data_IF_223742714028
#
_entry.id   IF_223742714028
#
_cell.length_a   1.000
_cell.length_b   1.000
_cell.length_c   1.000
_cell.angle_alpha   90.00
_cell.angle_beta   90.00
_cell.angle_gamma   90.00
#
_symmetry.space_group_name_H-M   'P 1'
#
loop_
_entity.id
_entity.type
_entity.pdbx_description
1 polymer ?
#
# COMPACT_ATOMS: atom_id res chain seq x y z
N UNK A 1 8.72 -8.30 15.87
CA UNK A 1 7.61 -6.45 16.17
C UNK A 1 6.65 -7.02 14.53
N UNK A 2 5.19 -7.75 14.94
CA UNK A 2 3.88 -7.67 14.48
C UNK A 2 3.35 -6.36 14.20
N UNK A 3 2.69 -6.20 13.12
CA UNK A 3 1.78 -5.07 12.87
C UNK A 3 0.59 -5.37 13.63
N UNK A 4 -0.09 -4.15 14.37
CA UNK A 4 -1.34 -4.39 14.91
C UNK A 4 -2.52 -4.65 14.15
N UNK A 5 -3.34 -5.70 13.92
CA UNK A 5 -4.43 -5.77 12.94
C UNK A 5 -5.09 -4.91 12.71
N UNK A 6 -5.44 -4.04 13.75
CA UNK A 6 -6.21 -3.29 13.97
C UNK A 6 -5.85 -2.27 13.49
N UNK A 7 -5.26 -1.34 12.60
CA UNK A 7 -4.87 -0.09 12.50
C UNK A 7 -5.39 0.59 11.40
N UNK A 8 -6.81 -0.09 11.30
CA UNK A 8 -7.29 0.37 10.07
C UNK A 8 -6.42 0.11 8.30
N UNK A 9 -6.60 1.11 7.46
CA UNK A 9 -5.98 0.95 6.54
C UNK A 9 -4.86 1.70 6.19
N UNK A 10 -3.59 1.11 5.91
CA UNK A 10 -2.25 1.48 5.09
C UNK A 10 -2.20 2.06 4.37
N UNK A 11 -2.22 3.91 4.38
CA UNK A 11 -2.08 4.63 3.14
C UNK A 11 -0.71 4.82 2.89
N UNK A 12 -0.17 4.30 1.59
CA UNK A 12 1.14 4.90 1.03
C UNK A 12 0.89 6.18 -0.18
N UNK A 13 1.68 6.89 0.42
CA UNK A 13 2.23 8.29 -0.73
C UNK A 13 3.31 7.68 -1.56
N UNK A 14 2.80 7.58 -2.97
CA UNK A 14 3.54 7.58 -4.24
C UNK A 14 3.12 5.53 -4.54
N UNK A 15 2.61 5.36 -4.40
CA UNK A 15 2.00 4.14 -4.41
C UNK A 15 2.07 3.59 -6.03
N UNK A 16 2.20 4.47 -7.01
CA UNK A 16 2.02 4.06 -8.16
C UNK A 16 3.72 4.17 -8.53
N UNK A 17 4.63 4.35 -7.97
CA UNK A 17 5.84 3.62 -8.34
C UNK A 17 6.02 1.91 -8.22
N UNK A 18 6.77 1.60 -8.86
CA UNK A 18 6.87 0.06 -8.96
C UNK A 18 7.33 -1.16 -7.77
N UNK A 19 8.17 -0.01 -6.89
CA UNK A 19 8.50 -0.75 -5.26
C UNK A 19 7.48 -0.24 -4.48
N UNK A 20 6.56 0.43 -4.58
CA UNK A 20 5.66 0.61 -3.35
C UNK A 20 4.19 -0.18 -3.49
N UNK A 21 4.32 -0.48 -5.57
CA UNK A 21 2.90 -0.92 -5.85
C UNK A 21 3.34 -2.36 -5.44
N UNK A 22 4.67 -3.06 -4.94
CA UNK A 22 4.90 -4.64 -5.09
C UNK A 22 4.94 -4.50 -3.40
N UNK A 23 5.42 -3.57 -2.44
CA UNK A 23 4.65 -3.63 -1.14
C UNK A 23 3.16 -3.41 -0.69
N UNK A 24 2.67 -2.70 -1.70
CA UNK A 24 1.26 -2.82 -0.95
C UNK A 24 0.68 -4.44 -0.91
N UNK A 25 1.10 -4.74 -2.46
CA UNK A 25 0.68 -6.21 -2.91
C UNK A 25 1.06 -7.20 -1.81
N UNK A 26 2.40 -6.88 -1.39
CA UNK A 26 2.72 -8.37 -0.47
C UNK A 26 1.67 -8.03 0.97
N UNK A 27 1.36 -6.54 1.56
CA UNK A 27 0.46 -6.30 2.65
C UNK A 27 -0.96 -6.90 2.20
N UNK A 28 -1.35 -6.29 1.00
CA UNK A 28 -2.88 -6.90 0.58
C UNK A 28 -2.69 -8.66 0.52
N UNK A 29 -1.34 -9.27 0.67
CA UNK A 29 -1.81 -10.58 0.50
C UNK A 29 -1.52 -11.39 2.05
N UNK A 30 -1.07 -10.19 3.00
CA UNK A 30 -0.94 -10.88 4.02
C UNK A 30 -2.21 -10.00 5.01
N UNK A 31 -3.75 -9.56 4.22
CA UNK A 31 -4.94 -9.75 5.28
C UNK A 31 -5.00 -8.01 4.98
N UNK A 32 -3.94 -6.82 5.33
CA UNK A 32 -3.80 -5.55 5.50
C UNK A 32 -5.13 -4.99 4.39
N UNK A 33 -5.50 -4.17 4.81
CA UNK A 33 -6.32 -3.14 3.81
C UNK A 33 -5.08 -1.88 3.50
N UNK A 34 -5.26 -1.71 1.83
CA UNK A 34 -4.12 -1.06 1.86
C UNK A 34 -4.75 0.18 0.64
N UNK A 35 -4.51 1.54 0.83
CA UNK A 35 -4.92 2.70 0.03
C UNK A 35 -3.90 3.13 -0.07
N UNK A 36 -3.81 4.15 -1.67
CA UNK A 36 -2.66 5.60 -1.46
C UNK A 36 -2.95 6.53 -2.32
N UNK A 37 -2.33 7.30 -2.20
CA UNK A 37 -1.86 8.35 -3.54
C UNK A 37 -1.21 8.35 -4.46
N UNK A 38 -0.52 9.21 -5.59
CA UNK A 38 0.45 9.61 -6.41
C UNK A 38 0.08 10.88 -6.41
N UNK A 39 1.01 11.68 -7.12
CA UNK A 39 1.36 12.72 -7.62
C UNK A 39 0.77 12.91 -8.90
N UNK A 40 0.65 11.84 -9.41
CA UNK A 40 0.16 11.24 -10.99
C UNK A 40 -0.78 10.51 -11.00
N UNK A 41 -2.01 10.19 -11.69
CA UNK A 41 -2.84 8.90 -12.29
C UNK A 41 -2.24 8.02 -12.70
N UNK A 42 -1.74 7.01 -12.17
CA UNK A 42 -0.48 5.69 -13.25
C UNK A 42 -0.27 5.86 -14.11
N UNK A 43 0.50 5.76 -15.20
CA UNK A 43 1.03 6.08 -16.70
C UNK A 43 0.79 4.53 -17.06
N UNK A 44 -0.17 3.66 -16.71
CA UNK A 44 0.15 2.53 -17.32
C UNK A 44 -0.62 2.55 -18.20
#
# INVERSE_FOLDING_TARGET
MKLPRDIGAIHFVGIGGIGMSGIAEVLINLGYTVQGSDAADGAN
#
